data_IF_297232617234
#
_entry.id   IF_297232617234
#
_cell.length_a   1.000
_cell.length_b   1.000
_cell.length_c   1.000
_cell.angle_alpha   90.00
_cell.angle_beta   90.00
_cell.angle_gamma   90.00
#
_symmetry.space_group_name_H-M   'P 1'
#
loop_
_entity.id
_entity.type
_entity.pdbx_description
1 polymer ?
#
# COMPACT_ATOMS: atom_id res chain seq x y z
N UNK A 1 30.03 -30.28 -2.48
CA UNK A 1 28.76 -29.41 -2.12
C UNK A 1 28.37 -29.18 -3.99
N UNK A 2 27.30 -29.28 -4.05
CA UNK A 2 26.24 -28.85 -5.56
C UNK A 2 26.77 -27.09 -5.60
N UNK A 3 27.40 -26.63 -6.66
CA UNK A 3 27.22 -24.70 -7.10
C UNK A 3 25.64 -25.07 -6.77
N UNK A 4 25.36 -23.47 -5.83
CA UNK A 4 24.02 -23.17 -6.10
C UNK A 4 23.86 -22.31 -6.76
N UNK A 5 22.67 -22.52 -7.90
CA UNK A 5 22.40 -21.97 -9.68
C UNK A 5 21.54 -20.69 -9.04
N UNK A 6 22.04 -19.60 -9.11
CA UNK A 6 21.28 -18.41 -8.20
C UNK A 6 19.80 -18.07 -9.42
N UNK A 7 20.05 -18.76 -10.57
CA UNK A 7 18.75 -18.54 -10.88
C UNK A 7 17.61 -18.92 -11.06
N UNK A 8 17.78 -20.24 -9.89
CA UNK A 8 16.95 -20.98 -9.73
C UNK A 8 15.76 -20.39 -8.19
N UNK A 9 17.04 -19.78 -7.95
CA UNK A 9 16.69 -18.50 -6.60
C UNK A 9 15.63 -17.44 -6.98
N UNK A 10 15.92 -16.95 -7.99
CA UNK A 10 15.25 -15.64 -8.83
C UNK A 10 13.69 -16.32 -9.46
N UNK A 11 13.91 -17.54 -10.07
CA UNK A 11 12.60 -18.11 -10.64
C UNK A 11 11.52 -18.22 -9.33
N UNK A 12 12.42 -19.01 -8.02
CA UNK A 12 11.11 -19.43 -6.98
C UNK A 12 10.94 -18.03 -6.22
N UNK A 13 11.67 -16.75 -5.88
CA UNK A 13 11.49 -15.88 -5.20
C UNK A 13 10.07 -15.08 -6.15
N UNK A 14 10.41 -15.22 -7.60
CA UNK A 14 9.29 -14.50 -8.30
C UNK A 14 7.99 -15.21 -8.30
N UNK A 15 7.84 -17.27 -8.47
CA UNK A 15 6.56 -17.44 -8.05
C UNK A 15 6.13 -17.50 -6.83
N UNK A 16 6.93 -17.55 -5.52
CA UNK A 16 6.52 -17.04 -4.52
C UNK A 16 5.49 -15.82 -4.71
N UNK A 17 6.25 -14.44 -4.79
CA UNK A 17 5.93 -13.09 -5.32
C UNK A 17 4.77 -13.14 -6.02
N UNK A 18 4.34 -14.12 -6.80
CA UNK A 18 3.43 -13.85 -7.99
C UNK A 18 2.35 -14.46 -7.50
N UNK A 19 2.43 -15.46 -6.53
CA UNK A 19 1.73 -16.45 -5.84
C UNK A 19 0.62 -16.02 -4.68
N UNK A 20 1.61 -14.87 -3.93
CA UNK A 20 1.20 -13.79 -3.06
C UNK A 20 0.58 -12.53 -3.69
N UNK A 21 1.12 -12.34 -4.73
CA UNK A 21 0.18 -10.98 -5.23
C UNK A 21 -1.02 -11.66 -6.16
N UNK A 22 -1.43 -13.09 -6.55
CA UNK A 22 -2.67 -13.24 -6.89
C UNK A 22 -3.19 -13.50 -5.47
N UNK A 23 -3.22 -14.13 -4.85
CA UNK A 23 -3.64 -14.62 -3.30
C UNK A 23 -4.22 -13.43 -3.09
N UNK A 24 -3.67 -12.60 -2.15
CA UNK A 24 -3.94 -10.93 -1.97
C UNK A 24 -5.15 -9.99 -3.20
N UNK A 25 -4.74 -10.26 -4.13
CA UNK A 25 -6.20 -9.74 -5.28
C UNK A 25 -7.12 -10.99 -5.27
N UNK A 26 -7.04 -12.07 -4.95
CA UNK A 26 -8.47 -12.88 -5.23
C UNK A 26 -9.38 -12.90 -3.94
N UNK A 27 -8.42 -12.67 -2.65
CA UNK A 27 -9.02 -12.89 -1.51
C UNK A 27 -9.79 -11.14 -1.16
N UNK A 28 -9.58 -10.29 -1.84
CA UNK A 28 -10.00 -8.94 -2.16
C UNK A 28 -9.06 -7.99 -1.38
N UNK A 29 -8.16 -8.29 -1.03
CA UNK A 29 -6.64 -7.60 0.18
C UNK A 29 -6.23 -7.24 -0.32
N UNK A 30 -5.85 -6.87 -1.98
CA UNK A 30 -5.54 -6.12 -2.65
C UNK A 30 -5.93 -5.58 -4.15
N UNK A 31 -6.89 -6.00 -4.20
CA UNK A 31 -7.94 -5.16 -5.09
C UNK A 31 -8.42 -4.31 -5.54
N UNK A 32 -7.56 -3.68 -6.33
CA UNK A 32 -8.47 -1.97 -6.92
C UNK A 32 -9.58 -1.70 -7.42
N UNK A 33 -10.33 -0.82 -7.10
CA UNK A 33 -11.33 -0.74 -7.43
C UNK A 33 -11.80 -0.32 -8.99
N UNK A 34 -10.45 0.65 -9.96
CA UNK A 34 -10.45 1.07 -11.07
C UNK A 34 -8.83 1.11 -11.69
N UNK A 35 -8.53 0.86 -12.43
CA UNK A 35 -6.99 0.86 -13.06
C UNK A 35 -6.31 2.46 -12.29
N UNK A 36 -6.89 3.75 -12.42
CA UNK A 36 -6.51 4.75 -11.57
C UNK A 36 -5.85 4.66 -10.32
N UNK A 37 -7.15 3.78 -9.69
CA UNK A 37 -6.24 3.20 -8.47
C UNK A 37 -4.75 2.53 -8.00
N UNK A 38 -4.98 0.99 -9.05
CA UNK A 38 -4.05 0.48 -9.51
C UNK A 38 -2.62 1.10 -9.82
N UNK A 39 -2.99 2.33 -10.73
CA UNK A 39 -1.58 3.10 -10.90
C UNK A 39 -0.81 3.79 -9.72
N UNK A 40 -1.81 4.36 -9.37
CA UNK A 40 -1.55 5.24 -7.64
C UNK A 40 -1.07 3.93 -6.35
N UNK A 41 -1.54 2.88 -6.45
CA UNK A 41 -0.84 1.68 -5.67
C UNK A 41 0.33 1.57 -6.04
N UNK A 42 0.63 1.38 -7.43
CA UNK A 42 2.28 0.94 -8.17
C UNK A 42 3.09 2.10 -8.00
N UNK A 43 2.72 3.48 -7.96
CA UNK A 43 3.39 4.54 -7.41
C UNK A 43 3.52 4.78 -6.21
N UNK A 44 2.65 4.46 -5.16
CA UNK A 44 3.07 4.11 -3.45
C UNK A 44 4.13 3.42 -3.78
N UNK A 45 4.11 2.64 -4.30
CA UNK A 45 4.99 1.74 -3.63
C UNK A 45 6.31 1.46 -4.33
N UNK A 46 6.52 2.15 -5.64
CA UNK A 46 7.80 3.07 -6.18
C UNK A 46 8.68 3.64 -5.06
N UNK A 47 7.27 4.75 -4.28
CA UNK A 47 7.78 5.52 -3.76
C UNK A 47 8.43 5.12 -2.22
N UNK A 48 7.85 4.32 -1.74
CA UNK A 48 7.65 4.10 -0.17
C UNK A 48 8.68 2.45 0.04
N UNK A 49 8.39 1.99 -1.20
CA UNK A 49 9.00 0.57 -0.50
C UNK A 49 8.06 -0.18 0.39
N UNK A 50 9.08 -1.29 1.16
CA UNK A 50 7.93 -1.67 1.60
C UNK A 50 7.78 -1.58 3.72
N UNK A 51 7.83 0.30 3.28
CA UNK A 51 8.54 0.69 4.38
C UNK A 51 6.60 1.22 5.30
N UNK A 52 6.83 1.32 6.70
CA UNK A 52 5.16 1.59 6.99
C UNK A 52 4.40 2.77 6.40
N UNK A 53 5.28 3.69 5.25
CA UNK A 53 4.65 4.64 4.55
C UNK A 53 4.00 4.33 3.92
N UNK A 54 3.79 2.80 3.24
CA UNK A 54 3.45 1.98 2.08
C UNK A 54 1.84 2.02 2.87
N UNK A 55 1.52 1.37 3.65
CA UNK A 55 0.35 1.09 4.71
C UNK A 55 -0.69 2.48 4.27
N UNK A 56 -0.03 3.71 4.66
CA UNK A 56 -0.77 4.67 4.96
C UNK A 56 -1.12 5.27 3.50
N UNK A 57 -0.10 5.30 2.75
CA UNK A 57 -0.66 5.49 0.60
C UNK A 57 -1.40 4.71 0.15
N UNK A 58 -1.31 3.65 0.65
CA UNK A 58 -2.83 2.41 -0.08
C UNK A 58 -3.64 2.73 0.60
N UNK A 59 -3.84 3.12 2.07
CA UNK A 59 -5.08 3.75 2.89
C UNK A 59 -5.74 5.04 1.87
N UNK A 60 -4.88 5.97 1.77
CA UNK A 60 -5.02 7.16 1.01
C UNK A 60 -5.64 6.91 -0.78
N UNK A 61 -5.26 6.09 -0.63
CA UNK A 61 -5.38 5.73 -2.54
C UNK A 61 -6.82 4.86 -2.95
N UNK A 62 -7.05 3.81 -1.54
CA UNK A 62 -8.33 2.86 -1.65
C UNK A 62 -9.57 3.51 -1.21
N UNK A 63 -9.41 4.27 -0.33
CA UNK A 63 -10.13 4.69 0.59
C UNK A 63 -9.63 6.51 1.47
N UNK A 64 -9.72 7.17 0.67
CA UNK A 64 -9.22 8.62 0.48
C UNK A 64 -10.73 9.27 1.85
N UNK A 65 -11.26 8.88 1.74
CA UNK A 65 -12.75 9.55 2.92
C UNK A 65 -12.92 8.24 4.26
N UNK A 66 -12.18 7.82 4.04
CA UNK A 66 -11.77 6.90 5.58
C UNK A 66 -10.86 7.69 6.57
N UNK A 67 -11.60 7.20 7.91
CA UNK A 67 -10.64 7.49 8.95
C UNK A 67 -9.33 7.25 9.09
N UNK A 68 -7.81 8.17 8.91
CA UNK A 68 -6.60 7.79 8.75
C UNK A 68 -6.27 8.22 10.36
N UNK A 69 -6.58 8.92 11.30
CA UNK A 69 -5.80 9.82 12.18
C UNK A 69 -7.32 9.94 13.20
N UNK A 70 -7.22 9.11 14.61
CA UNK A 70 -8.20 9.67 15.45
C UNK A 70 -7.35 10.43 16.56
N UNK A 71 -7.53 12.09 16.85
CA UNK A 71 -7.46 12.90 17.74
C UNK A 71 -7.88 12.76 18.81
N UNK A 72 -7.76 12.07 19.80
CA UNK A 72 -8.80 11.77 21.31
C UNK A 72 -8.81 12.92 22.21
N UNK A 73 -7.66 14.04 21.74
CA UNK A 73 -7.38 15.10 22.91
C UNK A 73 -8.03 16.43 22.39
N UNK A 74 -8.39 16.63 21.20
CA UNK A 74 -8.95 17.50 20.24
C UNK A 74 -10.05 17.31 19.77
N UNK A 75 -11.10 18.26 20.73
CA UNK A 75 -12.56 17.94 20.90
C UNK A 75 -13.11 18.58 19.69
N UNK A 76 -12.41 19.70 18.94
CA UNK A 76 -13.25 20.21 18.09
C UNK A 76 -12.70 19.69 16.58
N UNK A 77 -11.71 18.69 15.87
CA UNK A 77 -11.40 17.88 15.22
C UNK A 77 -10.77 16.52 15.79
N UNK A 78 -12.26 15.34 16.04
CA UNK A 78 -11.53 13.98 16.89
C UNK A 78 -10.94 13.45 15.38
N UNK A 79 -11.47 13.31 14.61
CA UNK A 79 -10.98 12.52 13.39
C UNK A 79 -10.46 13.56 12.05
N UNK A 80 -9.28 13.20 11.50
CA UNK A 80 -9.08 13.21 10.16
C UNK A 80 -9.09 12.33 8.55
N UNK A 81 -9.59 12.21 7.74
CA UNK A 81 -9.48 11.71 6.46
C UNK A 81 -8.21 11.11 6.34
N UNK A 82 -7.83 10.05 5.40
CA UNK A 82 -6.33 9.64 4.81
C UNK A 82 -6.54 10.81 3.73
N UNK A 83 -7.35 11.91 2.79
CA UNK A 83 -7.63 12.88 1.91
C UNK A 83 -7.09 14.19 2.91
N UNK A 84 -7.44 14.54 4.29
CA UNK A 84 -6.90 15.33 5.00
C UNK A 84 -5.93 15.39 5.06
N UNK A 85 -4.93 14.08 5.25
CA UNK A 85 -3.84 13.83 5.99
C UNK A 85 -2.77 14.04 5.03
N UNK A 86 -3.49 14.11 3.47
CA UNK A 86 -2.20 14.23 2.49
C UNK A 86 -2.19 15.44 2.09
N UNK A 87 -3.40 16.02 2.28
CA UNK A 87 -3.45 17.69 1.90
C UNK A 87 -2.94 18.50 3.11
N UNK A 88 -2.92 18.64 4.49
CA UNK A 88 -1.70 18.95 5.36
C UNK A 88 -0.39 18.34 4.89
N UNK A 89 0.11 17.52 4.69
CA UNK A 89 1.11 17.23 3.99
C UNK A 89 1.75 17.05 2.73
N UNK A 90 1.35 17.50 1.89
CA UNK A 90 1.41 17.94 0.70
C UNK A 90 1.17 19.43 0.33
N UNK A 91 0.53 20.31 0.81
CA UNK A 91 0.19 21.56 0.54
C UNK A 91 0.52 22.90 1.39
N UNK A 92 0.51 22.35 2.53
CA UNK A 92 1.00 23.31 4.07
C UNK A 92 2.24 23.23 3.98
#
# INVERSE_FOLDING_TARGET
>A
MRPLDPLRNVAEAADIARAGTIGAVRSGLAKPRNPLVASRMVSALRKWGTTPGLGFALGAVRDPEATAIVDVDDPQQEEITFADAEYCTTVL
#
